data_IF_605069564995
#
_entry.id   IF_605069564995
#
_cell.length_a   1.000
_cell.length_b   1.000
_cell.length_c   1.000
_cell.angle_alpha   90.00
_cell.angle_beta   90.00
_cell.angle_gamma   90.00
#
_symmetry.space_group_name_H-M   'P 1'
#
loop_
_entity.id
_entity.type
_entity.pdbx_description
1 polymer ?
#
# COMPACT_ATOMS: atom_id res chain seq x y z
N UNK A 1 16.68 -9.59 11.93
CA UNK A 1 15.59 -9.67 10.85
C UNK A 1 16.34 -8.02 9.45
N UNK A 2 16.22 -8.28 8.20
CA UNK A 2 16.10 -7.13 7.50
C UNK A 2 15.36 -7.13 6.34
N UNK A 3 14.75 -6.19 6.28
CA UNK A 3 13.48 -6.04 5.47
C UNK A 3 13.72 -4.86 4.67
N UNK A 4 13.83 -4.21 3.11
CA UNK A 4 13.52 -3.28 2.18
C UNK A 4 12.23 -2.86 2.12
N UNK A 5 12.06 -2.00 2.93
CA UNK A 5 10.51 -1.10 3.27
C UNK A 5 10.56 0.43 3.53
N UNK A 6 9.07 0.76 2.85
CA UNK A 6 8.84 2.08 2.27
C UNK A 6 7.79 2.53 3.19
N UNK A 7 7.27 1.02 3.84
CA UNK A 7 5.87 1.63 4.48
C UNK A 7 5.60 1.05 5.88
N UNK A 8 4.10 0.94 5.88
CA UNK A 8 3.65 -0.10 7.09
C UNK A 8 4.49 -1.16 7.48
N UNK A 9 5.11 -2.48 7.07
CA UNK A 9 5.68 -3.27 7.33
C UNK A 9 6.79 -3.08 7.86
N UNK A 10 7.43 -1.99 7.80
CA UNK A 10 8.68 -1.18 8.59
C UNK A 10 8.13 -1.41 9.74
N UNK A 11 6.97 -0.79 9.99
CA UNK A 11 6.86 0.00 11.23
C UNK A 11 6.11 -1.49 12.10
N UNK A 12 5.36 -2.15 11.54
CA UNK A 12 5.00 -3.82 12.08
C UNK A 12 6.32 -4.57 12.53
N UNK A 13 7.56 -4.60 11.82
CA UNK A 13 8.17 -5.61 11.62
C UNK A 13 9.01 -4.69 13.17
N UNK A 14 9.60 -3.41 13.34
CA UNK A 14 9.72 -2.79 14.03
C UNK A 14 9.18 -2.79 15.25
N UNK A 15 7.78 -2.38 15.80
CA UNK A 15 7.07 -3.38 17.18
C UNK A 15 6.93 -4.61 17.42
N UNK A 16 7.35 -5.58 16.53
CA UNK A 16 7.27 -6.85 16.81
C UNK A 16 8.73 -7.54 16.74
N UNK A 17 9.43 -6.99 16.14
CA UNK A 17 11.11 -6.87 17.07
C UNK A 17 11.27 -6.44 18.27
N UNK A 18 10.66 -5.18 18.46
CA UNK A 18 10.45 -4.37 19.88
C UNK A 18 10.60 -5.89 20.49
N UNK A 19 9.07 -6.21 20.52
CA UNK A 19 8.39 -6.94 21.30
C UNK A 19 8.96 -8.42 21.76
N UNK A 20 9.65 -8.55 21.14
CA UNK A 20 10.40 -9.80 21.01
C UNK A 20 11.79 -10.44 20.75
N UNK A 21 12.57 -9.16 21.32
CA UNK A 21 13.95 -8.72 21.25
C UNK A 21 15.01 -9.34 20.05
N UNK A 22 13.90 -9.35 18.79
CA UNK A 22 15.29 -9.41 17.07
C UNK A 22 15.80 -8.27 16.92
N UNK A 23 17.10 -8.09 16.52
CA UNK A 23 17.19 -7.14 15.90
C UNK A 23 16.68 -6.91 14.36
N UNK A 24 16.42 -5.60 13.98
CA UNK A 24 15.74 -5.01 12.44
C UNK A 24 17.08 -4.35 12.14
N UNK A 25 17.16 -4.37 11.05
CA UNK A 25 17.90 -3.79 9.88
C UNK A 25 16.83 -3.25 8.70
N UNK A 26 15.82 -2.13 8.70
CA UNK A 26 15.11 -1.78 7.50
C UNK A 26 16.04 -0.80 6.68
N UNK A 27 15.72 -0.92 5.23
CA UNK A 27 16.41 -0.48 4.43
C UNK A 27 15.11 0.27 3.44
N UNK A 28 15.44 1.84 3.22
CA UNK A 28 14.56 2.31 2.27
C UNK A 28 15.17 3.71 1.48
N UNK A 29 14.50 4.57 0.63
CA UNK A 29 14.76 5.25 0.02
C UNK A 29 15.09 6.61 1.15
N UNK A 30 15.91 7.40 0.98
CA UNK A 30 16.38 8.71 1.90
C UNK A 30 14.74 9.71 1.74
N UNK A 31 14.11 9.55 1.26
CA UNK A 31 12.82 10.14 0.33
C UNK A 31 11.77 9.69 1.66
N UNK A 32 12.01 9.46 2.17
CA UNK A 32 10.69 8.58 2.95
C UNK A 32 10.68 9.89 4.31
N UNK A 33 9.10 10.28 5.03
CA UNK A 33 9.17 11.18 5.89
C UNK A 33 9.87 10.86 7.08
N UNK A 34 9.81 12.26 7.91
CA UNK A 34 10.78 12.21 8.85
C UNK A 34 10.12 11.61 10.38
N UNK A 35 8.95 11.55 10.28
CA UNK A 35 7.67 11.03 11.19
C UNK A 35 8.04 9.61 10.85
N UNK A 36 7.88 8.85 9.79
CA UNK A 36 8.45 7.68 10.05
C UNK A 36 9.79 6.93 10.05
N UNK A 37 10.87 7.47 9.18
CA UNK A 37 12.11 7.32 10.27
C UNK A 37 12.10 7.32 11.49
N UNK A 38 11.74 8.26 12.40
CA UNK A 38 11.87 9.00 13.30
C UNK A 38 11.22 7.87 14.18
N UNK A 39 9.65 7.38 14.27
CA UNK A 39 9.05 5.88 14.50
C UNK A 39 9.73 4.88 14.50
N UNK A 40 10.41 4.44 13.38
CA UNK A 40 11.24 3.57 13.37
C UNK A 40 12.34 3.22 14.25
N UNK A 41 12.98 4.50 14.48
CA UNK A 41 14.09 4.96 14.85
C UNK A 41 14.05 4.42 16.71
N UNK A 42 12.64 5.14 16.56
CA UNK A 42 12.00 4.65 18.77
C UNK A 42 11.74 3.53 18.81
N UNK A 43 11.30 2.79 17.84
CA UNK A 43 11.22 1.58 18.06
C UNK A 43 12.30 0.45 18.06
N UNK A 44 13.32 0.87 18.49
CA UNK A 44 14.87 0.50 17.81
C UNK A 44 15.17 -0.21 16.49
N UNK A 45 14.48 0.30 15.34
CA UNK A 45 15.32 -0.30 14.45
C UNK A 45 16.48 0.38 13.87
N UNK A 46 17.46 -0.12 13.33
CA UNK A 46 18.61 0.06 12.42
C UNK A 46 17.78 0.74 11.03
N UNK A 47 18.29 2.07 10.46
CA UNK A 47 17.69 2.42 9.62
C UNK A 47 19.29 2.36 8.76
N UNK A 48 18.92 2.00 7.24
CA UNK A 48 19.52 2.22 5.79
C UNK A 48 19.04 3.00 4.94
N UNK A 49 19.67 3.99 4.95
CA UNK A 49 19.41 4.64 3.61
C UNK A 49 19.42 4.57 2.80
N UNK A 50 18.69 4.49 1.18
CA UNK A 50 19.14 4.38 -0.02
C UNK A 50 18.88 5.44 -0.89
N UNK A 51 19.94 5.46 -1.92
CA UNK A 51 19.62 6.82 -3.01
C UNK A 51 18.04 6.96 -3.46
N UNK A 52 17.64 8.05 -2.91
CA UNK A 52 16.21 8.47 -3.32
C UNK A 52 15.70 8.00 -4.77
N UNK A 53 16.77 8.38 -6.30
CA UNK A 53 16.39 7.98 -7.12
C UNK A 53 16.35 6.31 -7.49
N UNK A 54 16.59 5.63 -6.86
CA UNK A 54 17.19 4.21 -6.62
C UNK A 54 15.42 3.39 -6.91
N UNK A 55 14.76 4.39 -5.69
CA UNK A 55 13.53 3.51 -5.39
C UNK A 55 13.65 2.84 -4.46
N UNK A 56 12.64 2.06 -4.73
CA UNK A 56 12.68 0.58 -4.21
C UNK A 56 13.59 -0.77 -4.41
N UNK A 57 13.93 -0.53 -5.46
CA UNK A 57 14.80 -1.45 -6.26
C UNK A 57 15.81 -1.21 -5.62
N UNK A 58 16.73 0.23 -5.53
CA UNK A 58 17.66 0.20 -4.68
C UNK A 58 17.40 -0.22 -3.01
N UNK A 59 16.42 -0.34 -2.23
CA UNK A 59 16.66 -1.10 -0.70
C UNK A 59 16.26 -2.38 -0.84
N UNK A 60 15.69 -2.68 -1.91
CA UNK A 60 16.12 -4.29 -2.23
C UNK A 60 17.40 -4.74 -2.25
N UNK A 61 18.12 -4.35 -3.61
CA UNK A 61 19.16 -4.79 -3.58
C UNK A 61 19.95 -4.42 -1.99
N UNK A 62 20.31 -3.33 -1.52
CA UNK A 62 21.22 -3.03 -0.34
C UNK A 62 20.14 -4.32 0.95
N UNK A 63 19.20 -4.51 1.46
CA UNK A 63 19.17 -5.56 2.14
C UNK A 63 19.45 -6.84 1.67
N UNK A 64 19.57 -7.13 0.59
CA UNK A 64 20.17 -8.11 -0.16
C UNK A 64 21.71 -8.22 0.54
N UNK A 65 21.96 -7.08 0.28
CA UNK A 65 23.69 -6.88 0.47
C UNK A 65 24.38 -7.50 1.60
N UNK A 66 23.42 -6.72 2.68
CA UNK A 66 23.44 -6.87 4.17
C UNK A 66 23.15 -8.08 5.08
N UNK A 67 22.47 -8.55 3.47
CA UNK A 67 21.79 -10.27 4.55
C UNK A 67 23.09 -11.05 4.02
N UNK A 68 23.84 -10.96 2.96
CA UNK A 68 24.85 -11.65 2.42
C UNK A 68 26.04 -11.65 3.43
N UNK A 69 26.04 -10.26 4.37
CA UNK A 69 27.36 -9.96 5.39
C UNK A 69 26.90 -10.02 6.78
N UNK A 70 25.66 -10.21 7.11
CA UNK A 70 24.60 -10.28 8.20
C UNK A 70 25.03 -12.25 8.81
N UNK A 71 25.15 -12.99 9.33
CA UNK A 71 25.26 -14.17 10.08
C UNK A 71 23.85 -14.13 10.45
N UNK A 72 23.24 -15.20 9.64
CA UNK A 72 21.88 -15.76 10.90
C UNK A 72 20.54 -14.81 10.43
N UNK A 73 20.78 -13.88 9.73
CA UNK A 73 19.50 -12.97 8.95
C UNK A 73 18.57 -13.73 8.20
N UNK A 74 17.48 -12.94 8.38
CA UNK A 74 16.54 -13.50 7.57
C UNK A 74 15.82 -12.18 6.78
N UNK A 75 15.12 -12.57 5.55
CA UNK A 75 14.42 -11.48 4.80
C UNK A 75 12.87 -12.09 4.69
N UNK A 76 11.62 -11.18 5.16
CA UNK A 76 10.85 -11.77 5.41
C UNK A 76 10.45 -11.19 3.73
N UNK A 77 10.79 -10.65 3.05
CA UNK A 77 10.27 -11.02 1.80
C UNK A 77 8.47 -10.08 1.28
N UNK A 78 8.49 -9.09 1.45
CA UNK A 78 7.11 -8.44 1.66
C UNK A 78 6.50 -8.44 0.14
N UNK A 79 6.72 -8.17 -0.84
CA UNK A 79 6.72 -8.65 -2.11
C UNK A 79 6.23 -10.04 -2.83
N UNK A 80 6.87 -11.19 -1.97
CA UNK A 80 7.18 -12.20 -2.56
C UNK A 80 6.44 -13.57 -1.71
N UNK A 81 6.51 -13.17 0.15
CA UNK A 81 5.81 -14.40 0.54
C UNK A 81 4.67 -14.03 0.63
N UNK A 82 4.17 -16.25 0.58
CA UNK A 82 2.87 -15.75 0.41
C UNK A 82 2.02 -15.59 1.61
N UNK A 83 2.84 -15.46 2.97
CA UNK A 83 2.14 -15.23 4.16
C UNK A 83 1.28 -13.51 4.19
N UNK A 84 1.98 -13.25 3.33
CA UNK A 84 1.24 -11.73 2.84
C UNK A 84 0.32 -11.98 2.71
N UNK A 85 -0.19 -12.62 1.57
CA UNK A 85 -1.81 -12.39 0.75
C UNK A 85 -2.34 -13.23 2.05
N UNK A 86 -1.68 -14.87 2.39
CA UNK A 86 -2.65 -15.52 2.81
C UNK A 86 -3.18 -14.57 4.48
N UNK A 87 -2.85 -13.15 5.02
CA UNK A 87 -2.94 -13.33 6.68
C UNK A 87 -3.96 -12.18 5.95
N UNK A 88 -4.22 -11.94 4.95
CA UNK A 88 -5.70 -10.81 4.62
C UNK A 88 -6.70 -11.59 3.70
N UNK A 89 -6.36 -13.13 3.63
CA UNK A 89 -7.46 -13.95 3.42
C UNK A 89 -7.98 -14.63 4.63
N UNK A 90 -7.34 -14.83 5.88
CA UNK A 90 -7.97 -15.20 7.17
C UNK A 90 -8.37 -14.10 8.28
N UNK A 91 -8.09 -12.55 7.74
CA UNK A 91 -8.75 -11.76 9.07
C UNK A 91 -9.25 -10.68 8.11
N UNK A 92 -8.81 -9.91 7.01
CA UNK A 92 -9.03 -8.46 6.16
C UNK A 92 -10.62 -9.00 5.12
N UNK A 93 -10.34 -10.14 5.01
CA UNK A 93 -11.26 -10.59 3.68
C UNK A 93 -13.16 -11.17 4.95
N UNK A 94 -12.46 -11.61 5.85
CA UNK A 94 -13.65 -11.99 7.01
C UNK A 94 -13.99 -10.76 7.58
N UNK A 95 -13.13 -10.01 8.10
CA UNK A 95 -13.71 -8.29 8.56
C UNK A 95 -14.47 -7.91 7.62
N UNK A 96 -13.92 -7.72 6.04
CA UNK A 96 -14.84 -7.22 5.46
C UNK A 96 -16.27 -7.63 5.11
N UNK A 97 -16.30 -9.09 4.96
CA UNK A 97 -17.07 -9.91 4.69
C UNK A 97 -18.47 -9.10 5.88
N UNK A 98 -17.77 -9.69 7.33
CA UNK A 98 -18.81 -9.11 8.52
C UNK A 98 -19.66 -7.98 8.51
N UNK A 99 -18.67 -6.91 8.28
CA UNK A 99 -19.11 -5.68 8.41
C UNK A 99 -19.73 -5.20 7.82
N UNK A 100 -19.88 -5.78 6.41
CA UNK A 100 -20.83 -5.33 5.18
C UNK A 100 -22.14 -6.24 5.25
N UNK A 101 -22.66 -7.06 6.17
CA UNK A 101 -23.44 -8.34 6.25
C UNK A 101 -23.15 -9.46 4.48
N UNK A 102 -21.94 -10.03 4.39
CA UNK A 102 -21.94 -10.48 2.97
C UNK A 102 -22.02 -9.32 1.94
N UNK A 103 -22.70 -7.84 1.82
CA UNK A 103 -22.92 -6.95 0.58
C UNK A 103 -22.07 -6.38 0.26
N UNK A 104 -20.85 -6.64 0.39
CA UNK A 104 -19.67 -6.06 -0.20
C UNK A 104 -19.83 -6.76 -1.66
N UNK A 105 -19.62 -5.07 -2.59
CA UNK A 105 -19.70 -5.28 -3.88
C UNK A 105 -18.52 -5.51 -4.50
N UNK A 106 -17.89 -4.05 -4.74
CA UNK A 106 -16.22 -3.87 -4.74
C UNK A 106 -15.49 -3.77 -3.67
N UNK A 107 -14.28 -4.17 -3.75
CA UNK A 107 -12.98 -4.11 -3.20
C UNK A 107 -12.27 -2.69 -4.25
N UNK A 108 -11.89 -1.50 -3.19
CA UNK A 108 -10.81 -0.76 -4.02
C UNK A 108 -9.58 -0.59 -2.84
N UNK A 109 -8.54 -0.79 -3.44
CA UNK A 109 -7.42 -0.96 -2.61
C UNK A 109 -5.97 -0.48 -3.25
N UNK A 110 -5.40 0.44 -2.74
CA UNK A 110 -3.78 0.91 -3.12
C UNK A 110 -3.15 -0.25 -3.15
N UNK A 111 -2.15 -0.39 -4.50
CA UNK A 111 -1.28 -1.70 -4.88
C UNK A 111 0.37 -1.57 -4.02
N UNK A 112 0.61 -1.69 -2.79
CA UNK A 112 2.22 -1.94 -2.82
C UNK A 112 2.61 -2.99 -2.46
N UNK A 113 2.27 -4.35 -1.65
CA UNK A 113 2.65 -5.22 -2.22
C UNK A 113 1.98 -6.43 -2.64
N UNK A 114 0.39 -5.63 -3.13
CA UNK A 114 -0.55 -6.67 -3.54
C UNK A 114 -1.33 -7.74 -2.75
N UNK A 115 -0.72 -8.10 -1.19
CA UNK A 115 -1.19 -8.90 -0.66
C UNK A 115 -2.53 -8.75 -0.30
N UNK A 116 -3.23 -7.59 0.37
CA UNK A 116 -4.34 -6.75 0.71
C UNK A 116 -5.06 -7.00 -0.43
N UNK A 117 -4.88 -6.96 -1.68
CA UNK A 117 -6.44 -7.04 -3.00
C UNK A 117 -6.45 -8.17 -3.08
N UNK A 118 -4.88 -9.13 -3.00
CA UNK A 118 -5.28 -10.90 -3.60
C UNK A 118 -5.90 -11.17 -2.61
N UNK A 119 -5.35 -11.33 -1.13
CA UNK A 119 -5.67 -12.37 -0.47
C UNK A 119 -7.89 -12.37 -0.15
N UNK A 120 -7.64 -10.65 -0.06
CA UNK A 120 -9.22 -10.57 0.04
C UNK A 120 -10.18 -10.69 -1.15
N UNK A 121 -9.42 -10.66 -2.32
CA UNK A 121 -10.61 -11.36 -3.88
C UNK A 121 -10.68 -12.38 -3.62
N UNK A 122 -9.43 -13.07 -3.30
CA UNK A 122 -9.74 -14.65 -3.58
C UNK A 122 -10.51 -15.36 -2.25
N UNK A 123 -10.82 -15.25 -1.29
CA UNK A 123 -11.97 -14.85 -0.85
C UNK A 123 -13.16 -14.43 -0.75
N UNK A 124 -13.41 -13.60 -0.88
CA UNK A 124 -14.71 -12.78 -1.21
C UNK A 124 -15.26 -13.02 -2.63
N UNK A 125 -14.48 -13.55 -3.28
CA UNK A 125 -14.93 -13.67 -4.84
C UNK A 125 -15.67 -15.11 -4.80
N UNK A 126 -14.78 -15.99 -3.81
CA UNK A 126 -15.44 -17.08 -4.21
C UNK A 126 -17.08 -17.30 -3.19
N UNK A 127 -17.14 -16.18 -2.26
CA UNK A 127 -18.22 -16.25 -1.19
C UNK A 127 -19.54 -15.38 -2.18
N UNK A 128 -18.98 -14.58 -3.35
CA UNK A 128 -20.30 -13.83 -4.15
C UNK A 128 -19.37 -14.10 -5.53
N UNK A 129 -20.02 -14.13 -6.75
CA UNK A 129 -19.49 -14.23 -7.75
C UNK A 129 -19.53 -13.28 -8.35
N UNK A 130 -20.01 -12.52 -8.43
CA UNK A 130 -20.48 -11.09 -8.67
C UNK A 130 -19.14 -9.89 -8.31
N UNK A 131 -18.44 -10.32 -7.07
CA UNK A 131 -17.42 -9.30 -6.57
C UNK A 131 -16.49 -8.97 -7.45
N UNK A 132 -16.18 -7.76 -7.32
CA UNK A 132 -15.25 -7.20 -7.66
C UNK A 132 -14.13 -6.58 -7.03
N UNK A 133 -12.24 -6.61 -7.73
CA UNK A 133 -11.25 -5.94 -6.91
C UNK A 133 -10.94 -4.91 -7.90
N UNK A 134 -10.64 -3.48 -7.70
CA UNK A 134 -10.29 -2.53 -8.15
C UNK A 134 -8.72 -1.98 -7.93
N UNK A 135 -7.75 -2.12 -8.38
CA UNK A 135 -6.50 -1.54 -8.30
C UNK A 135 -6.11 -0.30 -8.25
N UNK A 136 -6.18 0.41 -7.18
CA UNK A 136 -4.99 1.70 -7.57
C UNK A 136 -3.98 2.04 -7.08
N UNK A 137 -3.27 2.67 -8.10
CA UNK A 137 -1.68 3.08 -8.60
C UNK A 137 -1.14 4.48 -8.82
N UNK A 138 -0.37 4.70 -8.55
CA UNK A 138 -0.02 6.12 -9.00
C UNK A 138 0.31 6.47 -10.75
N UNK A 139 -0.40 7.88 -10.93
CA UNK A 139 -0.92 7.96 -12.28
C UNK A 139 0.80 8.00 -13.03
N UNK A 140 2.18 8.70 -12.16
CA UNK A 140 3.27 9.13 -12.54
C UNK A 140 4.06 7.11 -12.34
N UNK A 141 3.57 6.30 -12.71
CA UNK A 141 3.82 4.73 -11.97
C UNK A 141 2.88 3.80 -12.15
N UNK A 142 2.45 3.86 -13.63
CA UNK A 142 1.04 2.74 -13.74
C UNK A 142 1.35 1.74 -13.97
N UNK A 143 2.04 0.61 -13.75
CA UNK A 143 2.81 -0.43 -13.89
C UNK A 143 1.91 -1.75 -14.30
N UNK A 144 0.78 -1.46 -13.35
CA UNK A 144 -0.38 -2.09 -13.21
C UNK A 144 -1.17 -2.25 -14.21
N UNK A 145 -1.75 -1.04 -14.95
CA UNK A 145 -2.15 -0.65 -15.72
C UNK A 145 -1.76 -0.87 -17.47
N UNK A 146 -0.48 -0.81 -17.27
CA UNK A 146 0.46 -0.95 -18.50
C UNK A 146 0.67 -2.80 -18.49
N UNK A 147 0.69 -3.03 -17.45
CA UNK A 147 0.58 -4.86 -17.52
C UNK A 147 -0.59 -5.72 -18.05
N UNK A 148 -2.17 -4.86 -17.10
CA UNK A 148 -3.32 -5.69 -17.87
C UNK A 148 -3.29 -4.90 -19.60
N UNK A 149 -2.97 -4.20 -19.55
CA UNK A 149 -2.94 -3.82 -21.19
C UNK A 149 -2.09 -4.34 -22.18
N UNK A 150 -0.75 -5.25 -21.91
CA UNK A 150 -0.11 -5.73 -22.47
C UNK A 150 1.33 -4.61 -23.12
N UNK A 151 1.41 -3.73 -22.01
CA UNK A 151 2.66 -2.82 -22.43
C UNK A 151 3.51 -2.62 -21.49
N UNK A 152 4.42 -1.87 -22.25
CA UNK A 152 5.43 -1.78 -21.39
C UNK A 152 5.60 -0.95 -19.77
N UNK A 153 7.18 -1.96 -19.42
CA UNK A 153 6.34 -0.83 -17.99
C UNK A 153 7.28 0.17 -18.05
N UNK A 154 6.55 1.98 -17.80
CA UNK A 154 7.56 2.69 -17.62
C UNK A 154 6.80 3.01 -16.13
N UNK A 155 7.81 2.47 -15.00
CA UNK A 155 7.69 3.03 -13.71
C UNK A 155 8.04 4.49 -13.48
N UNK A 156 7.76 5.45 -12.97
CA UNK A 156 8.23 6.47 -12.41
C UNK A 156 8.17 7.33 -10.95
N UNK A 157 8.63 8.19 -10.42
CA UNK A 157 8.63 8.95 -9.23
C UNK A 157 7.30 9.49 -9.16
N UNK A 158 6.88 9.22 -7.55
CA UNK A 158 5.61 9.69 -7.21
C UNK A 158 5.52 9.62 -6.18
N UNK A 159 4.32 10.57 -5.60
CA UNK A 159 4.64 10.78 -3.79
C UNK A 159 3.71 9.79 -2.83
N UNK A 160 2.79 9.30 -3.27
CA UNK A 160 1.99 8.45 -2.87
C UNK A 160 1.95 7.12 -2.15
N UNK A 161 3.08 7.43 -1.28
CA UNK A 161 3.94 6.59 -0.18
C UNK A 161 3.13 5.44 0.32
N UNK A 162 3.94 4.37 -0.32
CA UNK A 162 2.64 2.75 0.49
C UNK A 162 2.17 2.31 -0.68
N UNK A 163 2.54 2.56 -1.76
CA UNK A 163 2.32 2.23 -3.42
C UNK A 163 2.81 2.68 -4.18
N UNK A 164 2.74 1.72 -4.82
CA UNK A 164 3.64 2.12 -6.62
C UNK A 164 5.36 1.54 -6.28
N UNK A 165 5.36 0.45 -6.41
CA UNK A 165 6.82 -0.39 -6.31
C UNK A 165 7.35 -0.13 -7.27
N UNK A 166 6.75 0.12 -8.06
CA UNK A 166 7.30 0.23 -9.65
C UNK A 166 7.97 -0.90 -10.52
N UNK A 167 7.25 -2.09 -10.05
CA UNK A 167 7.60 -3.34 -10.59
C UNK A 167 5.84 -3.83 -10.31
N UNK A 168 5.42 -5.64 -10.84
CA UNK A 168 4.34 -6.19 -10.16
C UNK A 168 4.91 -7.23 -9.37
N UNK A 169 4.53 -6.84 -7.96
CA UNK A 169 4.83 -7.94 -6.95
C UNK A 169 4.42 -8.95 -7.08
N UNK A 170 4.95 -10.40 -6.66
CA UNK A 170 4.53 -11.84 -6.95
C UNK A 170 3.58 -11.79 -5.91
N UNK A 171 2.93 -11.40 -5.37
CA UNK A 171 1.80 -11.07 -4.36
C UNK A 171 0.87 -10.41 -5.20
N UNK A 172 1.08 -9.88 -5.77
CA UNK A 172 -0.46 -9.48 -6.56
C UNK A 172 -0.73 -10.52 -7.77
N UNK A 173 -1.79 -11.17 -7.38
CA UNK A 173 -2.77 -12.10 -8.23
C UNK A 173 -3.66 -11.49 -9.21
N UNK A 174 -2.63 -11.17 -10.51
CA UNK A 174 -3.48 -10.59 -11.78
C UNK A 174 -4.78 -11.78 -12.14
N UNK A 175 -4.23 -12.72 -12.08
CA UNK A 175 -5.37 -14.20 -12.52
C UNK A 175 -5.21 -15.15 -11.72
N UNK A 176 -6.13 -15.43 -11.75
CA UNK A 176 -6.95 -17.03 -10.72
C UNK A 176 -6.02 -18.24 -11.40
N UNK A 177 -6.16 -19.35 -11.08
CA UNK A 177 -6.12 -20.42 -11.47
C UNK A 177 -6.23 -20.68 -12.94
N UNK A 178 -7.46 -20.57 -13.38
CA UNK A 178 -7.81 -20.73 -14.42
C UNK A 178 -7.82 -19.29 -15.44
N UNK A 179 -6.91 -18.65 -15.11
CA UNK A 179 -6.67 -17.42 -15.95
C UNK A 179 -7.48 -16.61 -16.14
N UNK A 180 -8.26 -16.51 -15.28
CA UNK A 180 -9.46 -15.52 -15.41
C UNK A 180 -9.37 -14.17 -14.40
N UNK A 181 -9.20 -13.13 -14.44
CA UNK A 181 -8.67 -11.76 -14.16
C UNK A 181 -8.88 -11.36 -12.70
N UNK A 182 -8.20 -11.31 -11.63
CA UNK A 182 -8.66 -10.95 -10.62
C UNK A 182 -8.55 -9.72 -9.86
N UNK A 183 -8.19 -9.05 -10.75
CA UNK A 183 -7.79 -7.38 -10.87
C UNK A 183 -8.60 -7.02 -12.29
N UNK A 184 -10.09 -6.30 -12.08
CA UNK A 184 -10.93 -6.09 -13.20
C UNK A 184 -10.06 -5.06 -13.94
N UNK A 185 -9.84 -3.96 -12.80
CA UNK A 185 -9.12 -2.48 -13.37
C UNK A 185 -7.91 -2.02 -12.23
N UNK A 186 -7.27 -0.98 -13.11
CA UNK A 186 -6.37 -0.22 -12.47
C UNK A 186 -6.45 1.56 -12.44
N UNK A 187 -6.83 1.76 -11.62
CA UNK A 187 -7.72 3.24 -11.39
C UNK A 187 -5.89 4.13 -10.97
N UNK A 188 -5.79 5.13 -12.06
CA UNK A 188 -4.45 6.03 -11.78
C UNK A 188 -4.92 7.08 -11.39
N UNK A 189 -4.31 7.51 -10.08
CA UNK A 189 -4.52 8.60 -9.16
C UNK A 189 -3.37 9.50 -9.07
N UNK A 190 -3.36 10.76 -9.39
CA UNK A 190 -2.28 11.93 -9.26
C UNK A 190 -1.53 11.82 -7.82
N UNK A 191 -0.23 12.57 -7.55
CA UNK A 191 -0.23 12.63 -6.29
C UNK A 191 -0.96 13.76 -6.16
N UNK A 192 -2.02 15.29 -6.38
CA UNK A 192 -2.43 15.64 -6.18
C UNK A 192 -4.18 15.74 -6.01
N UNK A 193 -4.94 14.77 -6.31
CA UNK A 193 -5.69 14.51 -6.45
C UNK A 193 -5.23 13.30 -4.87
N UNK A 194 -4.40 12.64 -4.75
CA UNK A 194 -4.33 12.06 -3.21
C UNK A 194 -4.37 12.94 -2.17
N UNK A 195 -3.47 14.10 -2.32
CA UNK A 195 -3.67 14.77 -1.32
C UNK A 195 -4.50 15.52 -0.92
N UNK A 196 -5.76 16.38 -2.54
CA UNK A 196 -6.78 16.70 -1.47
C UNK A 196 -7.87 15.96 -1.48
N UNK A 197 -7.95 14.54 -1.34
CA UNK A 197 -8.76 14.16 -1.18
C UNK A 197 -8.31 13.41 0.63
N UNK A 198 -7.17 12.84 0.45
CA UNK A 198 -7.13 13.03 1.99
C UNK A 198 -7.45 13.93 2.78
N UNK A 199 -7.29 15.36 2.26
CA UNK A 199 -7.58 16.24 3.38
C UNK A 199 -9.43 16.44 3.71
N UNK A 200 -10.07 16.20 1.93
CA UNK A 200 -10.55 16.29 2.42
C UNK A 200 -11.79 15.25 3.14
N UNK A 201 -11.69 13.87 3.40
CA UNK A 201 -11.75 12.90 3.93
C UNK A 201 -11.32 13.02 5.33
N UNK A 202 -10.64 14.09 5.46
CA UNK A 202 -9.65 14.49 7.05
C UNK A 202 -11.04 15.37 7.78
N UNK A 203 -11.29 16.81 6.75
CA UNK A 203 -12.18 17.75 7.49
C UNK A 203 -13.65 17.40 7.10
N UNK A 204 -14.18 16.47 6.18
CA UNK A 204 -15.65 16.08 5.97
C UNK A 204 -16.30 15.43 7.32
N UNK A 205 -15.18 13.86 7.22
CA UNK A 205 -15.89 12.68 8.06
C UNK A 205 -15.15 12.77 9.05
N UNK A 206 -14.30 13.33 8.91
CA UNK A 206 -13.32 13.26 10.52
C UNK A 206 -12.36 12.05 10.75
N UNK A 207 -11.89 11.72 9.44
CA UNK A 207 -10.88 9.96 9.58
C UNK A 207 -9.39 10.81 9.04
N UNK A 208 -8.64 10.86 9.85
CA UNK A 208 -7.35 11.53 9.57
C UNK A 208 -6.49 10.10 8.94
N UNK A 209 -6.34 10.61 7.86
CA UNK A 209 -6.03 9.54 6.83
C UNK A 209 -4.80 9.98 6.34
N UNK A 210 -3.84 8.59 5.36
CA UNK A 210 -2.66 8.87 4.99
C UNK A 210 -2.83 8.95 3.59
N UNK A 211 -1.39 9.58 2.77
CA UNK A 211 -1.43 9.99 1.55
C UNK A 211 -2.20 8.64 0.45
N UNK A 212 -1.86 7.68 0.59
CA UNK A 212 -2.56 6.58 -0.28
C UNK A 212 -3.95 5.98 0.31
N UNK A 213 -4.42 6.43 1.67
CA UNK A 213 -5.42 6.66 1.90
C UNK A 213 -6.69 7.19 1.15
N UNK A 214 -5.86 8.90 0.64
CA UNK A 214 -6.90 9.68 0.02
C UNK A 214 -6.97 9.30 -1.56
N UNK A 215 -5.95 8.57 -1.79
CA UNK A 215 -5.95 7.87 -3.48
C UNK A 215 -6.83 6.65 -3.64
N UNK A 216 -7.28 6.36 -2.29
CA UNK A 216 -8.23 4.48 -2.76
C UNK A 216 -9.27 5.41 -2.80
N UNK A 217 -9.55 6.28 -1.86
CA UNK A 217 -11.08 6.99 -2.03
C UNK A 217 -11.04 8.43 -2.88
N UNK A 218 -10.61 8.58 -3.70
CA UNK A 218 -10.57 9.14 -5.02
C UNK A 218 -11.00 8.63 -5.74
N UNK A 219 -10.37 7.16 -5.89
CA UNK A 219 -10.46 6.08 -7.17
C UNK A 219 -12.23 6.04 -6.57
N UNK A 220 -12.44 5.46 -5.48
CA UNK A 220 -13.53 4.83 -5.02
C UNK A 220 -15.14 5.77 -5.38
N UNK A 221 -14.85 6.92 -5.54
CA UNK A 221 -15.63 8.09 -5.62
C UNK A 221 -15.70 7.92 -6.91
N UNK A 222 -14.80 8.03 -8.08
CA UNK A 222 -15.05 7.73 -9.57
C UNK A 222 -15.68 6.14 -9.75
N UNK A 223 -15.57 5.44 -9.01
CA UNK A 223 -16.21 4.09 -9.06
C UNK A 223 -18.05 4.60 -8.95
N UNK A 224 -17.35 4.98 -7.87
CA UNK A 224 -19.45 5.14 -7.02
C UNK A 224 -20.09 5.63 -7.98
N UNK A 225 -19.63 6.91 -8.65
CA UNK A 225 -19.91 8.03 -9.40
C UNK A 225 -20.76 7.05 -10.94
N UNK A 226 -20.48 6.14 -11.23
CA UNK A 226 -20.44 5.09 -12.01
C UNK A 226 -22.18 4.50 -12.33
N UNK A 227 -22.37 4.81 -13.23
CA UNK A 227 -24.68 4.68 -13.25
C UNK A 227 -24.65 2.70 -13.15
N UNK A 228 -23.57 1.80 -12.94
CA UNK A 228 -23.47 0.50 -12.77
C UNK A 228 -23.25 0.17 -11.92
N UNK A 229 -22.45 1.21 -11.01
CA UNK A 229 -22.55 0.43 -9.52
C UNK A 229 -23.16 1.80 -8.68
N UNK A 230 -24.55 2.06 -8.79
CA UNK A 230 -25.52 2.44 -7.97
C UNK A 230 -26.06 1.27 -7.39
N UNK A 231 -26.38 1.61 -6.06
CA UNK A 231 -26.66 0.30 -4.76
C UNK A 231 -25.91 -0.39 -4.14
N UNK A 232 -24.47 -0.55 -4.96
CA UNK A 232 -23.56 -1.49 -4.59
C UNK A 232 -22.37 -0.83 -3.47
N UNK A 233 -22.56 -1.81 -2.58
CA UNK A 233 -21.39 -1.68 -1.55
C UNK A 233 -20.26 -1.48 -1.63
N UNK A 234 -19.40 -0.26 -1.85
CA UNK A 234 -18.17 -0.52 -2.07
C UNK A 234 -17.49 -0.07 -0.70
N UNK A 235 -15.97 -1.22 -0.47
CA UNK A 235 -14.99 -0.78 0.43
C UNK A 235 -13.99 -0.38 -0.34
N UNK A 236 -13.43 0.80 0.89
CA UNK A 236 -11.92 1.07 0.76
C UNK A 236 -11.14 1.07 1.45
N UNK A 237 -9.89 0.93 0.91
CA UNK A 237 -8.46 0.27 2.32
C UNK A 237 -8.03 1.63 2.83
N UNK A 238 -7.93 2.25 3.66
CA UNK A 238 -7.07 3.36 4.27
C UNK A 238 -6.12 2.61 4.71
N UNK A 239 -5.01 2.82 4.70
CA UNK A 239 -3.55 1.55 4.86
C UNK A 239 -3.09 2.45 6.21
N UNK A 240 -3.52 4.07 6.25
CA UNK A 240 -2.08 4.11 7.33
C UNK A 240 -2.75 6.05 7.65
N UNK A 241 -2.82 6.49 8.82
CA UNK A 241 -3.38 7.54 9.34
C UNK A 241 -2.38 8.88 8.76
N UNK A 242 -2.67 10.07 9.16
CA UNK A 242 -2.24 11.14 8.25
C UNK A 242 -1.10 11.80 9.09
N UNK A 243 -0.73 11.24 10.57
CA UNK A 243 0.09 11.57 11.52
C UNK A 243 1.47 11.44 10.97
N UNK A 244 1.47 10.21 9.74
CA UNK A 244 3.06 9.61 9.53
C UNK A 244 3.31 10.56 8.41
N UNK A 245 2.48 11.64 8.13
CA UNK A 245 2.82 12.34 6.78
C UNK A 245 3.39 14.30 7.41
N UNK A 246 2.86 14.32 8.75
CA UNK A 246 3.10 16.23 8.82
C UNK A 246 4.00 16.61 7.93
N UNK A 247 5.37 16.00 7.47
CA UNK A 247 6.24 16.80 7.45
C UNK A 247 6.35 16.87 5.59
N UNK A 248 4.95 16.41 4.94
CA UNK A 248 4.73 16.21 3.60
C UNK A 248 4.24 17.27 2.97
N UNK A 249 3.78 17.15 1.76
CA UNK A 249 2.94 18.20 0.95
C UNK A 249 1.57 18.09 1.86
N UNK A 250 1.19 16.90 2.62
CA UNK A 250 -0.16 16.05 2.81
C UNK A 250 -1.05 17.31 4.14
N UNK A 251 0.14 17.50 4.71
CA UNK A 251 0.06 19.13 5.79
C UNK A 251 0.73 20.15 5.32
N UNK A 252 1.13 20.47 4.29
CA UNK A 252 1.84 21.87 4.22
C UNK A 252 0.57 23.16 4.63
N UNK A 253 -0.97 22.98 3.74
CA UNK A 253 -1.42 24.35 4.21
C UNK A 253 -2.04 24.18 6.17
N UNK A 254 -1.75 23.31 6.42
CA UNK A 254 -2.05 23.16 7.99
C UNK A 254 -0.73 23.71 8.80
N UNK A 255 0.35 23.13 7.94
CA UNK A 255 1.88 23.37 9.05
C UNK A 255 1.60 25.53 8.27
N UNK A 256 1.42 25.79 7.39
CA UNK A 256 1.62 27.56 7.61
C UNK A 256 0.77 28.21 8.38
N UNK A 257 -0.81 27.64 8.45
CA UNK A 257 -1.68 28.04 9.29
C UNK A 257 -1.17 27.61 10.91
N UNK A 258 -0.35 26.97 11.18
CA UNK A 258 -0.06 27.06 12.73
C UNK A 258 1.33 28.10 12.78
N UNK A 259 2.26 28.57 11.70
CA UNK A 259 3.40 29.08 11.74
C UNK A 259 4.40 28.00 11.80
N UNK A 260 4.78 26.84 11.11
CA UNK A 260 5.82 26.03 10.86
C UNK A 260 6.27 26.15 9.46
#
# INVERSE_FOLDING_TARGET
IIEPTSGNTGIALAFVAAAKGYKLILTMPETMSMERRTLLAMLGADLVLTEGAKGMKGAIAKAEELAKETPNSWIPQQFSNPANPEIHRQTTAEEIWEDTDGKVDILIAGVGTGGTISGCYEVLKQRKSSFQAIAVEPADSPVISQTLAGEELKPGPHKIQGTGAGFIPDNLHLKDADGNPQITEAIKVTNDESFAMARRVTKEEGILCGISSGAAVAAALEVARRPENKGKTIVCILPSTGERYLSTPLAAEARAAVGG
#
